data_IF_888550066382
#
_entry.id   IF_888550066382
#
_cell.length_a   1.000
_cell.length_b   1.000
_cell.length_c   1.000
_cell.angle_alpha   90.00
_cell.angle_beta   90.00
_cell.angle_gamma   90.00
#
_symmetry.space_group_name_H-M   'P 1'
#
loop_
_entity.id
_entity.type
_entity.pdbx_description
1 polymer ?
#
# COMPACT_ATOMS: atom_id res chain seq x y z
N UNK A 1 -15.11 0.45 -23.73
CA UNK A 1 -14.11 1.48 -24.10
C UNK A 1 -13.34 1.37 -25.42
N UNK A 2 -13.39 2.38 -26.51
CA UNK A 2 -12.80 2.13 -27.72
C UNK A 2 -11.12 1.85 -27.50
N UNK A 3 -10.61 1.45 -28.55
CA UNK A 3 -9.24 0.63 -28.76
C UNK A 3 -8.52 2.28 -28.12
N UNK A 4 -8.99 3.32 -28.95
CA UNK A 4 -8.17 4.63 -28.56
C UNK A 4 -8.13 5.29 -27.14
N UNK A 5 -9.38 5.16 -26.27
CA UNK A 5 -8.92 5.43 -24.98
C UNK A 5 -7.93 4.85 -24.27
N UNK A 6 -8.01 3.28 -24.56
CA UNK A 6 -7.27 2.78 -24.26
C UNK A 6 -5.44 3.31 -24.07
N UNK A 7 -5.27 3.23 -25.24
CA UNK A 7 -4.18 3.76 -26.05
C UNK A 7 -3.64 5.10 -25.43
N UNK A 8 -4.52 6.11 -25.17
CA UNK A 8 -4.74 7.35 -24.59
C UNK A 8 -4.59 7.34 -22.90
N UNK A 9 -5.17 6.02 -22.48
CA UNK A 9 -5.12 5.80 -20.85
C UNK A 9 -3.58 5.31 -20.90
N UNK A 10 -3.05 4.94 -21.03
CA UNK A 10 -1.68 3.82 -20.95
C UNK A 10 -0.56 5.51 -21.26
N UNK A 11 -1.06 6.31 -22.56
CA UNK A 11 0.01 7.35 -22.67
C UNK A 11 0.10 7.86 -21.61
N UNK A 12 -0.67 8.78 -20.91
CA UNK A 12 -0.76 9.48 -19.84
C UNK A 12 -0.04 8.94 -18.89
N UNK A 13 -0.33 7.16 -18.01
CA UNK A 13 0.59 6.79 -17.38
C UNK A 13 1.64 6.78 -17.34
N UNK A 14 2.15 6.50 -18.80
CA UNK A 14 3.48 6.80 -19.25
C UNK A 14 4.35 7.85 -19.12
N UNK A 15 3.89 9.07 -19.33
CA UNK A 15 4.06 10.24 -18.53
C UNK A 15 4.10 11.17 -17.54
N UNK A 16 2.94 10.18 -16.30
CA UNK A 16 3.09 10.55 -15.24
C UNK A 16 4.27 9.93 -14.47
N UNK A 17 4.47 8.63 -14.68
CA UNK A 17 5.55 7.80 -14.40
C UNK A 17 7.08 8.25 -14.68
N UNK A 18 6.98 9.23 -16.05
CA UNK A 18 8.05 9.95 -16.23
C UNK A 18 8.42 10.87 -15.45
N UNK A 19 7.46 11.82 -15.23
CA UNK A 19 7.58 12.97 -14.17
C UNK A 19 7.90 12.74 -12.88
N UNK A 20 7.19 11.88 -12.34
CA UNK A 20 7.35 11.03 -11.20
C UNK A 20 9.18 10.33 -11.03
N UNK A 21 9.35 10.17 -12.16
CA UNK A 21 10.85 9.35 -11.81
C UNK A 21 11.97 10.54 -11.93
N UNK A 22 11.61 11.77 -12.96
CA UNK A 22 12.15 12.93 -12.64
C UNK A 22 12.20 13.61 -12.03
N UNK A 23 11.14 13.89 -10.93
CA UNK A 23 11.05 14.49 -10.09
C UNK A 23 11.99 13.77 -8.34
N UNK A 24 11.47 12.31 -8.57
CA UNK A 24 12.20 11.65 -7.14
C UNK A 24 14.29 12.21 -7.63
N UNK A 25 14.31 11.57 -8.82
CA UNK A 25 15.45 11.81 -9.22
C UNK A 25 16.47 13.11 -9.13
N UNK A 26 15.99 14.33 -8.71
CA UNK A 26 16.04 15.66 -9.08
C UNK A 26 16.78 16.00 -10.34
N UNK A 27 15.92 15.28 -11.26
CA UNK A 27 16.76 15.82 -12.58
C UNK A 27 15.24 15.71 -13.83
N UNK A 28 14.02 16.55 -13.09
CA UNK A 28 12.95 16.46 -14.10
C UNK A 28 13.55 17.69 -15.26
N UNK A 29 13.23 16.98 -16.37
CA UNK A 29 13.06 17.30 -17.69
C UNK A 29 11.66 18.41 -18.01
N UNK A 30 11.72 19.71 -18.00
CA UNK A 30 10.34 20.79 -18.31
C UNK A 30 9.40 20.34 -19.63
N UNK A 31 10.05 19.55 -20.64
CA UNK A 31 9.46 18.65 -21.58
C UNK A 31 8.43 17.60 -21.12
N UNK A 32 8.50 16.99 -20.24
CA UNK A 32 7.82 15.67 -19.89
C UNK A 32 6.30 16.13 -19.16
N UNK A 33 6.87 17.26 -18.38
CA UNK A 33 5.86 17.84 -17.01
C UNK A 33 4.82 18.64 -18.70
N UNK A 34 5.11 19.51 -20.16
CA UNK A 34 4.50 19.89 -20.47
C UNK A 34 3.84 18.91 -21.61
N UNK A 35 4.28 17.79 -21.79
CA UNK A 35 3.75 16.72 -22.70
C UNK A 35 2.98 16.30 -21.95
N UNK A 36 2.75 15.97 -20.54
CA UNK A 36 1.97 15.15 -19.70
C UNK A 36 0.77 16.66 -19.55
N UNK A 37 0.61 17.59 -19.76
CA UNK A 37 -0.05 18.65 -19.50
C UNK A 37 -0.92 18.80 -20.32
N UNK A 38 -0.09 18.82 -21.95
CA UNK A 38 -0.92 18.60 -23.68
C UNK A 38 -1.83 17.55 -23.20
N UNK A 39 -1.36 16.38 -22.96
CA UNK A 39 -1.53 15.08 -22.86
C UNK A 39 -3.50 14.93 -21.91
N UNK A 40 -3.00 15.59 -20.70
CA UNK A 40 -4.18 15.87 -19.66
C UNK A 40 -5.37 16.77 -20.11
N UNK A 41 -5.01 18.11 -20.98
CA UNK A 41 -5.61 18.86 -21.93
C UNK A 41 -6.77 18.40 -23.03
N UNK A 42 -5.94 17.62 -23.60
CA UNK A 42 -6.66 16.58 -24.84
C UNK A 42 -8.08 15.50 -24.54
N UNK A 43 -7.46 15.21 -23.06
CA UNK A 43 -8.49 14.15 -21.94
C UNK A 43 -9.19 15.27 -21.48
N UNK A 44 -9.54 16.62 -21.92
CA UNK A 44 -10.63 17.46 -20.92
C UNK A 44 -9.98 17.19 -19.17
N UNK A 45 -9.09 17.25 -18.72
CA UNK A 45 -8.65 17.13 -17.74
C UNK A 45 -8.05 18.42 -17.35
N UNK A 46 -8.60 19.68 -17.31
CA UNK A 46 -8.21 20.76 -17.62
C UNK A 46 -8.46 21.69 -16.03
N UNK A 47 -7.32 21.03 -15.25
CA UNK A 47 -6.89 21.56 -13.82
C UNK A 47 -6.35 22.90 -14.04
N UNK A 48 -6.57 24.35 -13.41
CA UNK A 48 -6.01 25.37 -13.23
C UNK A 48 -4.05 25.33 -13.21
N UNK A 49 -3.59 23.88 -12.69
CA UNK A 49 -2.36 23.44 -12.98
C UNK A 49 -1.99 22.99 -14.37
N UNK A 50 -2.63 22.13 -15.00
CA UNK A 50 -2.50 22.12 -16.07
C UNK A 50 -2.29 23.16 -17.23
N UNK A 51 -3.33 23.86 -17.41
CA UNK A 51 -3.70 25.54 -18.45
C UNK A 51 -2.14 26.06 -17.71
N UNK A 52 -1.87 26.16 -16.34
CA UNK A 52 -0.59 27.39 -16.41
C UNK A 52 0.39 26.67 -17.03
N UNK A 53 0.65 25.55 -17.53
CA UNK A 53 1.86 24.64 -17.72
C UNK A 53 1.77 24.71 -19.44
N UNK A 54 0.79 24.13 -19.74
CA UNK A 54 0.72 24.79 -21.42
C UNK A 54 0.68 26.10 -21.82
N UNK A 55 -0.08 27.53 -21.49
CA UNK A 55 0.25 28.48 -21.36
C UNK A 55 1.66 29.11 -21.19
N UNK A 56 2.42 28.65 -20.76
CA UNK A 56 3.78 29.26 -20.18
C UNK A 56 4.69 28.19 -20.89
N UNK A 57 5.64 29.27 -21.65
CA UNK A 57 7.51 28.93 -22.12
C UNK A 57 7.57 28.05 -21.02
N UNK A 58 8.04 27.30 -21.10
CA UNK A 58 9.34 26.36 -20.24
C UNK A 58 10.45 26.41 -19.42
N UNK A 59 10.94 27.42 -21.14
CA UNK A 59 12.69 28.06 -20.97
C UNK A 59 12.32 29.65 -19.64
N UNK A 60 11.29 29.62 -19.55
CA UNK A 60 10.65 30.74 -18.74
C UNK A 60 10.53 30.62 -17.35
N UNK A 61 10.55 29.47 -16.90
CA UNK A 61 9.73 29.03 -15.89
C UNK A 61 10.81 28.01 -15.24
N UNK A 62 11.57 28.65 -13.60
CA UNK A 62 12.54 28.49 -12.58
C UNK A 62 12.30 26.80 -12.60
N UNK A 63 13.68 25.98 -12.38
CA UNK A 63 13.66 24.86 -12.07
C UNK A 63 12.77 24.50 -10.65
N UNK A 64 12.79 25.44 -10.10
CA UNK A 64 11.89 24.77 -8.45
C UNK A 64 10.39 25.08 -8.80
N UNK A 65 10.11 25.62 -9.39
CA UNK A 65 8.53 25.97 -9.94
C UNK A 65 8.21 25.38 -11.13
N UNK A 66 8.82 24.54 -11.84
CA UNK A 66 8.58 23.81 -12.90
C UNK A 66 8.24 22.27 -11.83
N UNK A 67 9.13 22.25 -10.92
CA UNK A 67 8.78 21.01 -9.96
C UNK A 67 7.74 21.17 -8.93
N UNK A 68 7.46 22.56 -8.53
CA UNK A 68 6.46 22.35 -7.95
C UNK A 68 4.92 22.19 -8.98
N UNK A 69 5.03 22.78 -10.12
CA UNK A 69 3.82 22.52 -11.19
C UNK A 69 3.58 20.98 -11.42
N UNK A 70 4.91 19.74 -11.71
CA UNK A 70 5.00 18.68 -11.71
C UNK A 70 4.57 17.69 -10.44
N UNK A 71 4.51 18.21 -9.29
CA UNK A 71 3.97 17.69 -8.04
C UNK A 71 2.54 17.86 -8.31
N UNK A 72 1.75 19.47 -8.27
CA UNK A 72 1.15 19.89 -8.52
C UNK A 72 -0.14 18.77 -9.48
N UNK A 73 0.45 18.68 -10.69
CA UNK A 73 -0.08 17.49 -11.73
C UNK A 73 -0.28 16.36 -11.25
N UNK A 74 0.70 15.81 -10.76
CA UNK A 74 0.26 14.50 -10.23
C UNK A 74 -0.85 13.89 -9.25
N UNK A 75 -0.25 15.04 -8.52
CA UNK A 75 -1.57 15.67 -6.91
C UNK A 75 -3.42 15.95 -7.36
N UNK A 76 -2.87 16.09 -8.62
CA UNK A 76 -4.39 16.40 -9.44
C UNK A 76 -4.87 15.68 -10.25
N UNK A 77 -3.92 14.28 -10.87
CA UNK A 77 -4.51 12.85 -11.42
C UNK A 77 -4.81 11.84 -10.41
N UNK A 78 -4.22 12.48 -9.15
CA UNK A 78 -4.21 11.16 -8.45
C UNK A 78 -3.69 9.58 -8.96
N UNK A 79 -2.02 10.56 -9.44
CA UNK A 79 -1.41 9.22 -9.75
C UNK A 79 -0.63 8.89 -8.33
N UNK A 80 -0.42 7.32 -8.61
CA UNK A 80 0.31 6.95 -7.31
C UNK A 80 1.34 5.72 -7.77
N UNK A 81 2.76 6.01 -7.23
CA UNK A 81 3.74 5.27 -7.90
C UNK A 81 3.38 3.96 -7.22
N UNK A 82 3.52 2.87 -7.69
CA UNK A 82 3.83 1.51 -7.87
C UNK A 82 4.76 1.24 -7.00
N UNK A 83 5.03 -0.24 -6.85
CA UNK A 83 6.43 -0.57 -6.03
C UNK A 83 7.86 -0.98 -6.36
N UNK A 84 7.24 -0.14 -8.26
CA UNK A 84 8.49 -0.41 -8.98
C UNK A 84 9.17 1.14 -9.08
N UNK A 85 8.40 2.23 -8.50
CA UNK A 85 8.84 3.56 -9.11
C UNK A 85 8.98 3.59 -7.49
N UNK A 86 8.51 2.76 -6.42
CA UNK A 86 8.69 3.69 -5.02
C UNK A 86 9.16 2.44 -4.39
N UNK A 87 10.39 1.91 -4.73
CA UNK A 87 11.00 0.38 -3.87
C UNK A 87 10.94 0.10 -2.13
N UNK A 88 11.36 1.77 -1.67
CA UNK A 88 11.25 2.09 -0.20
C UNK A 88 9.76 1.43 0.31
N UNK A 89 8.73 1.46 -0.44
CA UNK A 89 7.42 0.83 -0.01
C UNK A 89 7.41 -0.83 -0.09
N UNK A 90 8.04 -1.16 -0.49
CA UNK A 90 8.44 -2.72 -0.51
C UNK A 90 9.07 -3.10 0.64
N UNK A 91 10.15 -2.20 1.22
CA UNK A 91 11.06 -2.56 2.08
C UNK A 91 10.17 -2.46 3.39
N UNK A 92 9.03 -1.38 3.22
CA UNK A 92 8.53 -1.19 4.35
C UNK A 92 7.38 -2.31 4.78
N UNK A 93 6.88 -2.68 3.79
CA UNK A 93 5.65 -4.10 3.35
C UNK A 93 6.72 -5.19 4.49
N UNK A 94 7.94 -5.70 3.55
CA UNK A 94 8.50 -6.67 4.02
C UNK A 94 8.75 -6.55 5.45
N UNK A 95 9.40 -5.64 6.20
CA UNK A 95 9.48 -5.21 7.55
C UNK A 95 8.21 -5.87 8.21
N UNK A 96 6.97 -5.09 7.70
CA UNK A 96 5.49 -5.17 8.42
C UNK A 96 5.55 -6.77 8.64
N UNK A 97 6.06 -7.34 7.44
CA UNK A 97 5.34 -9.04 7.38
C UNK A 97 6.52 -9.85 8.19
N UNK A 98 7.77 -8.95 8.24
CA UNK A 98 8.55 -10.10 9.39
C UNK A 98 7.98 -9.78 10.72
N UNK A 99 7.14 -9.01 11.11
CA UNK A 99 6.74 -8.56 12.37
C UNK A 99 5.48 -9.42 12.50
N UNK A 100 4.59 -9.63 11.86
CA UNK A 100 3.17 -9.66 12.09
C UNK A 100 3.58 -11.79 11.50
N UNK A 101 4.46 -12.17 10.82
CA UNK A 101 4.85 -13.46 10.71
C UNK A 101 5.46 -13.77 12.04
N UNK A 102 5.79 -13.22 13.41
CA UNK A 102 5.86 -14.08 14.56
C UNK A 102 5.04 -14.49 15.28
N UNK A 103 3.36 -13.95 15.33
CA UNK A 103 2.11 -13.85 15.13
C UNK A 103 1.82 -15.31 14.91
N UNK A 104 2.36 -15.40 13.54
CA UNK A 104 1.85 -16.64 12.60
C UNK A 104 1.79 -17.97 13.51
N UNK A 105 2.99 -18.48 14.25
CA UNK A 105 3.16 -19.34 14.63
C UNK A 105 1.60 -20.03 16.11
N UNK A 106 1.68 -18.79 16.76
CA UNK A 106 0.40 -19.43 17.63
C UNK A 106 -1.36 -20.00 16.52
N UNK A 107 -0.62 -19.67 15.27
CA UNK A 107 -1.84 -20.57 14.54
C UNK A 107 -1.42 -21.46 14.27
N UNK A 108 0.27 -21.93 14.34
CA UNK A 108 0.70 -22.90 14.27
C UNK A 108 1.41 -23.42 12.36
N UNK A 109 1.25 -21.89 11.97
CA UNK A 109 1.99 -21.66 10.54
C UNK A 109 3.75 -21.58 10.79
N UNK A 110 4.36 -22.22 10.58
CA UNK A 110 5.90 -22.08 10.29
C UNK A 110 6.00 -22.06 9.47
N UNK A 111 7.59 -21.31 9.31
CA UNK A 111 8.03 -21.16 8.18
C UNK A 111 8.29 -19.39 7.65
N UNK A 112 9.19 -18.77 7.00
CA UNK A 112 9.07 -17.22 6.52
C UNK A 112 8.31 -17.17 5.20
N UNK A 113 7.00 -16.40 5.89
CA UNK A 113 6.15 -16.18 4.55
C UNK A 113 6.79 -14.87 3.82
N UNK A 114 6.29 -14.62 2.52
CA UNK A 114 7.08 -13.59 1.58
C UNK A 114 6.10 -12.86 1.16
N UNK A 115 6.36 -11.52 0.85
CA UNK A 115 5.45 -10.76 -0.36
C UNK A 115 5.61 -11.22 -1.34
N UNK A 116 4.85 -11.48 -2.43
CA UNK A 116 4.36 -11.31 -3.66
C UNK A 116 3.49 -10.14 -4.11
N UNK A 117 3.89 -9.39 -5.18
CA UNK A 117 3.48 -8.17 -6.08
C UNK A 117 2.70 -9.20 -6.83
N UNK A 118 1.33 -8.76 -6.98
CA UNK A 118 0.65 -9.23 -7.91
C UNK A 118 0.27 -8.36 -9.02
N UNK A 119 1.32 -8.77 -10.69
CA UNK A 119 1.17 -7.83 -11.55
C UNK A 119 -0.06 -7.76 -12.44
N UNK A 120 -0.93 -8.98 -12.20
CA UNK A 120 -2.00 -9.47 -13.08
C UNK A 120 -3.43 -8.79 -11.93
N UNK A 121 -3.23 -8.09 -10.96
CA UNK A 121 -4.28 -7.15 -10.35
C UNK A 121 -4.31 -5.91 -11.18
N UNK A 122 -5.38 -5.29 -10.89
CA UNK A 122 -5.96 -3.84 -11.22
C UNK A 122 -6.60 -3.49 -9.92
N UNK A 123 -6.09 -2.25 -9.29
CA UNK A 123 -4.75 -2.17 -9.04
C UNK A 123 -3.63 -2.87 -8.84
N UNK A 124 -2.37 -2.58 -8.89
CA UNK A 124 -1.22 -3.63 -8.73
C UNK A 124 -0.58 -3.71 -7.29
N UNK A 125 -0.55 -4.59 -6.46
CA UNK A 125 -0.72 -4.68 -5.35
C UNK A 125 0.08 -6.44 -4.64
N UNK A 126 0.29 -6.05 -3.26
CA UNK A 126 1.17 -7.70 -2.36
C UNK A 126 -0.13 -8.19 -2.04
N UNK A 127 0.30 -9.50 -1.92
CA UNK A 127 -0.35 -10.57 -1.03
C UNK A 127 1.16 -11.31 -0.18
N UNK A 128 0.33 -12.02 0.55
CA UNK A 128 1.66 -13.08 1.46
C UNK A 128 1.38 -14.53 0.53
N UNK A 129 2.75 -15.25 0.14
CA UNK A 129 3.00 -16.55 -0.15
C UNK A 129 3.69 -17.16 0.98
N UNK A 130 3.16 -17.76 1.86
CA UNK A 130 3.28 -19.11 2.82
C UNK A 130 4.43 -20.10 2.40
N UNK A 131 4.70 -20.36 3.68
CA UNK A 131 6.35 -21.18 3.50
C UNK A 131 6.01 -22.63 2.25
N UNK A 132 4.05 -22.84 2.72
CA UNK A 132 4.02 -24.34 1.93
C UNK A 132 3.16 -23.84 0.43
N UNK A 133 3.95 -22.45 0.09
CA UNK A 133 3.10 -22.32 -1.29
C UNK A 133 1.91 -21.55 -1.20
N UNK A 134 1.25 -21.43 0.03
CA UNK A 134 -0.23 -20.85 -0.78
C UNK A 134 -0.20 -19.36 0.11
N UNK A 135 -1.21 -18.72 -0.89
CA UNK A 135 -0.95 -17.43 -1.14
C UNK A 135 -2.25 -17.06 -0.27
N UNK A 136 -2.26 -16.29 0.29
CA UNK A 136 -2.85 -14.97 1.33
C UNK A 136 -3.18 -13.41 0.75
N UNK A 137 -4.82 -13.29 -0.32
CA UNK A 137 -4.72 -12.22 -0.64
C UNK A 137 -6.27 -11.94 -0.66
N UNK A 138 -6.70 -12.34 0.71
CA UNK A 138 -8.55 -12.17 0.73
C UNK A 138 -8.63 -10.32 1.56
N UNK A 139 -9.58 -10.12 1.20
CA UNK A 139 -10.13 -8.40 1.53
C UNK A 139 -9.10 -7.62 0.18
N UNK A 140 -8.18 -7.91 -0.88
CA UNK A 140 -7.37 -7.69 -1.72
C UNK A 140 -6.30 -7.57 -1.79
N UNK A 141 -5.55 -6.99 -2.69
CA UNK A 141 -3.84 -6.95 -2.13
C UNK A 141 -3.48 -5.20 -1.74
N UNK A 142 -2.46 -5.21 -0.97
CA UNK A 142 -1.91 -4.42 -0.02
C UNK A 142 -1.14 -3.64 -1.47
N UNK A 143 -2.00 -2.06 -1.15
CA UNK A 143 -1.52 -1.08 -1.75
C UNK A 143 -0.46 -0.25 -1.85
N UNK A 144 0.29 -0.01 -2.80
CA UNK A 144 1.64 0.46 -2.34
C UNK A 144 1.70 1.71 -1.52
N UNK A 145 0.25 2.78 -1.65
CA UNK A 145 0.03 3.86 -0.81
C UNK A 145 -0.19 3.40 0.86
N UNK A 146 -0.39 2.39 0.96
CA UNK A 146 -0.92 1.41 2.52
C UNK A 146 0.95 1.45 2.97
N UNK A 147 1.78 1.56 2.31
CA UNK A 147 3.08 1.95 2.97
C UNK A 147 3.71 2.66 3.20
N UNK A 148 3.47 4.07 2.76
CA UNK A 148 3.67 5.07 3.25
C UNK A 148 3.96 5.26 4.56
N UNK A 149 3.15 4.41 5.24
CA UNK A 149 3.05 4.41 6.78
C UNK A 149 3.35 3.30 7.54
N UNK A 150 4.19 2.72 8.10
CA UNK A 150 4.30 1.54 8.74
C UNK A 150 3.43 1.05 9.69
N UNK A 151 2.27 2.04 9.93
CA UNK A 151 1.42 1.69 11.27
C UNK A 151 0.64 1.22 10.37
N UNK A 152 0.03 2.04 9.16
CA UNK A 152 -0.32 1.35 8.19
C UNK A 152 -0.68 -0.01 7.93
N UNK A 153 0.77 -0.09 6.84
CA UNK A 153 1.39 -1.19 6.64
C UNK A 153 0.96 -2.08 7.13
N UNK A 154 1.66 -2.36 8.80
CA UNK A 154 1.65 -3.12 9.60
C UNK A 154 -0.09 -3.72 10.06
N UNK A 155 -0.92 -2.90 9.91
CA UNK A 155 -2.14 -3.10 10.39
C UNK A 155 -3.31 -3.43 8.86
N UNK A 156 -2.89 -3.09 7.83
CA UNK A 156 -3.32 -3.61 6.79
C UNK A 156 -2.94 -5.12 6.49
N UNK A 157 -1.75 -5.07 7.17
CA UNK A 157 -0.98 -7.03 6.40
C UNK A 157 -1.43 -7.77 7.44
N UNK A 158 -1.60 -7.72 8.59
CA UNK A 158 -2.50 -8.36 9.86
C UNK A 158 -3.71 -8.79 9.69
N UNK A 159 -4.85 -7.59 9.03
CA UNK A 159 -5.79 -7.57 8.46
C UNK A 159 -5.94 -8.89 7.38
N UNK A 160 -5.07 -8.08 6.28
CA UNK A 160 -5.59 -9.34 5.26
C UNK A 160 -4.52 -10.75 5.79
N UNK A 161 -4.19 -11.03 6.71
CA UNK A 161 -3.36 -12.44 6.60
C UNK A 161 -5.02 -12.80 8.09
N UNK A 162 -5.33 -12.04 8.73
CA UNK A 162 -6.40 -12.39 9.06
C UNK A 162 -7.27 -13.47 9.05
N UNK A 163 -8.20 -12.47 7.77
CA UNK A 163 -9.31 -12.39 6.85
C UNK A 163 -9.01 -13.52 6.02
N UNK A 164 -7.80 -14.04 5.30
CA UNK A 164 -7.67 -14.82 4.48
C UNK A 164 -7.50 -16.18 5.38
N UNK A 165 -6.95 -16.06 6.57
CA UNK A 165 -6.52 -17.38 7.37
C UNK A 165 -8.07 -17.54 8.02
N UNK A 166 -9.06 -16.88 8.15
CA UNK A 166 -10.48 -17.19 8.37
C UNK A 166 -10.91 -17.44 7.22
N UNK A 167 -11.01 -17.20 5.88
CA UNK A 167 -12.21 -17.70 4.76
C UNK A 167 -11.28 -19.36 4.23
N UNK A 168 -10.04 -19.71 4.34
CA UNK A 168 -9.49 -20.22 4.27
C UNK A 168 -9.90 -21.90 5.18
N UNK A 169 -9.98 -21.43 6.75
CA UNK A 169 -9.53 -22.51 7.55
C UNK A 169 -11.23 -22.29 8.70
N UNK A 170 -12.31 -21.70 8.51
CA UNK A 170 -12.99 -21.23 8.72
C UNK A 170 -12.85 -21.23 9.95
N UNK A 171 -11.35 -21.08 10.94
CA UNK A 171 -11.46 -20.60 12.28
C UNK A 171 -11.45 -19.37 12.62
N UNK A 172 -11.41 -18.52 13.63
CA UNK A 172 -11.65 -17.21 13.84
C UNK A 172 -9.68 -17.28 14.81
N UNK A 173 -9.00 -16.64 14.35
CA UNK A 173 -7.75 -15.75 14.69
C UNK A 173 -7.13 -14.74 14.77
N UNK A 174 -6.22 -13.97 15.53
CA UNK A 174 -6.45 -14.60 16.96
C UNK A 174 -7.53 -14.20 17.90
N UNK A 175 -7.50 -15.41 18.56
CA UNK A 175 -8.93 -15.31 19.83
C UNK A 175 -8.69 -14.58 20.91
N UNK A 176 -9.48 -13.83 21.78
CA UNK A 176 -9.30 -13.51 22.94
C UNK A 176 -9.55 -14.40 23.76
N UNK A 177 -8.23 -14.64 24.53
CA UNK A 177 -8.38 -15.84 25.49
C UNK A 177 -9.63 -14.95 27.09
N UNK A 178 -9.92 -13.95 27.07
CA UNK A 178 -10.62 -13.31 28.20
C UNK A 178 -12.39 -13.62 27.47
N UNK A 179 -12.26 -13.50 26.66
CA UNK A 179 -14.08 -13.11 26.00
C UNK A 179 -14.34 -14.42 25.27
N UNK A 180 -13.39 -14.51 24.78
CA UNK A 180 -13.45 -16.21 23.24
C UNK A 180 -13.99 -15.28 22.32
N UNK A 181 -13.63 -14.39 21.92
CA UNK A 181 -13.94 -13.58 20.63
C UNK A 181 -12.87 -13.22 19.63
N UNK A 182 -13.32 -13.14 18.56
CA UNK A 182 -11.89 -12.80 17.53
C UNK A 182 -11.47 -10.94 17.58
N UNK A 183 -10.12 -11.02 17.72
CA UNK A 183 -9.52 -9.98 17.80
C UNK A 183 -9.04 -9.47 16.32
N UNK A 184 -9.23 -8.28 16.47
CA UNK A 184 -8.71 -7.88 14.89
C UNK A 184 -7.53 -6.83 14.95
N UNK A 185 -7.23 -6.71 13.81
CA UNK A 185 -5.82 -5.82 13.17
C UNK A 185 -6.50 -4.46 13.59
N UNK A 186 -5.86 -3.17 13.99
CA UNK A 186 -6.31 -2.35 14.32
C UNK A 186 -5.39 -1.50 14.51
N UNK A 187 -4.73 0.06 14.09
CA UNK A 187 -4.24 0.95 14.29
C UNK A 187 -4.75 1.63 15.12
N UNK A 188 -3.89 1.92 16.82
CA UNK A 188 -4.45 2.96 17.66
C UNK A 188 -2.89 3.32 18.07
N UNK A 189 -3.24 4.94 18.00
CA UNK A 189 -2.21 5.68 18.59
C UNK A 189 -1.01 5.32 17.92
N UNK A 190 -1.13 5.40 16.87
CA UNK A 190 0.31 5.35 15.47
C UNK A 190 0.89 3.96 15.80
N UNK A 191 0.17 3.03 16.32
CA UNK A 191 0.95 1.95 16.62
C UNK A 191 -0.41 0.32 16.14
N UNK A 192 0.04 -0.73 15.15
CA UNK A 192 -0.53 -2.04 14.79
C UNK A 192 -0.78 -2.66 16.19
N UNK A 193 -2.15 -3.35 16.58
CA UNK A 193 -2.77 -4.02 17.33
C UNK A 193 -3.45 -4.67 17.76
N UNK A 194 -3.55 -5.83 18.07
CA UNK A 194 -4.75 -7.06 18.44
C UNK A 194 -5.67 -6.32 19.07
N UNK A 195 -6.76 -6.17 18.66
CA UNK A 195 -7.86 -5.44 19.64
C UNK A 195 -8.88 -6.97 19.86
N UNK A 196 -9.68 -6.82 21.07
CA UNK A 196 -10.57 -7.36 21.48
C UNK A 196 -11.88 -5.92 21.30
N UNK A 197 -13.24 -6.83 21.05
CA UNK A 197 -14.36 -5.90 21.28
C UNK A 197 -15.22 -6.03 22.36
N UNK A 198 -14.78 -7.06 23.20
CA UNK A 198 -14.97 -7.39 24.33
C UNK A 198 -15.13 -6.68 25.76
N UNK A 199 -16.69 -6.65 26.44
CA UNK A 199 -16.36 -5.55 27.78
C UNK A 199 -15.60 -3.64 27.67
N UNK A 200 -16.36 -3.44 26.08
CA UNK A 200 -16.04 -2.12 25.78
C UNK A 200 -14.53 -1.56 24.99
N UNK A 201 -13.83 -3.23 24.89
CA UNK A 201 -12.68 -3.10 24.14
C UNK A 201 -11.32 -3.14 24.61
N UNK A 202 -10.58 -3.84 24.60
CA UNK A 202 -9.13 -3.96 25.07
C UNK A 202 -8.01 -4.42 24.03
N UNK A 203 -6.69 -4.17 24.61
CA UNK A 203 -5.22 -4.50 23.68
C UNK A 203 -5.08 -5.41 24.18
N UNK A 204 -5.04 -6.97 23.33
CA UNK A 204 -4.80 -8.41 23.53
C UNK A 204 -3.33 -7.79 23.33
N UNK A 205 -2.76 -7.67 22.43
CA UNK A 205 -0.95 -7.03 21.97
C UNK A 205 -1.04 -6.66 21.23
N UNK A 206 0.35 -5.64 21.31
CA UNK A 206 0.61 -5.22 19.61
C UNK A 206 1.11 -6.62 18.72
N UNK A 207 1.16 -6.07 17.13
CA UNK A 207 1.13 -6.85 16.72
C UNK A 207 2.44 -7.93 16.22
N UNK A 208 2.88 -8.73 16.45
CA UNK A 208 4.13 -9.08 16.18
C UNK A 208 4.43 -9.86 17.71
N UNK A 209 3.79 -9.55 18.62
CA UNK A 209 3.66 -10.21 19.89
C UNK A 209 3.05 -11.40 20.70
N UNK A 210 1.57 -11.67 20.20
CA UNK A 210 0.57 -12.39 20.78
C UNK A 210 1.80 -13.59 21.16
N UNK A 211 2.34 -14.37 20.94
CA UNK A 211 3.30 -15.25 21.47
C UNK A 211 3.29 -15.10 23.03
N UNK A 212 3.80 -13.70 23.08
CA UNK A 212 4.03 -13.67 24.54
C UNK A 212 2.66 -13.19 25.62
N UNK A 213 1.82 -13.34 24.68
CA UNK A 213 0.07 -13.28 25.53
C UNK A 213 -0.56 -14.40 26.16
N UNK A 214 -0.64 -15.46 24.96
CA UNK A 214 -0.94 -16.70 24.32
C UNK A 214 -0.21 -17.70 25.30
N UNK A 215 1.04 -17.45 25.23
CA UNK A 215 1.85 -19.05 25.84
C UNK A 215 2.07 -18.52 27.17
N UNK A 216 1.86 -17.61 27.92
CA UNK A 216 1.90 -17.51 29.22
C UNK A 216 0.79 -18.37 29.85
N UNK A 217 0.01 -19.08 29.47
CA UNK A 217 -1.24 -19.91 29.35
C UNK A 217 -1.00 -21.56 29.83
N UNK A 218 -0.05 -21.92 28.90
CA UNK A 218 0.49 -23.52 29.19
C UNK A 218 1.47 -23.73 30.20
N UNK A 219 1.33 -22.80 30.80
CA UNK A 219 2.08 -23.42 32.18
C UNK A 219 1.24 -23.00 33.23
N UNK A 220 0.29 -23.54 33.94
CA UNK A 220 -0.52 -23.44 35.19
C UNK A 220 -1.49 -25.43 35.27
#
# INVERSE_FOLDING_TARGET
>A
MSDVMAEHEAHAEQLERRVYVGLREDNLDPRHVVALACELLDRSHCTDTVLEVVERSPAEVSPAEMTALARRILDDTGFEPGFDLAPERLEVLRTALRIVARDLHTRGIDGAPEIEVLEDWFPVGAGVRLADGERLDWGGPILPNMCDDPAMALTSLATMIQESLLERTWRVWPVCPRHDLGVHGSERGGAAVWWCAGDGGHLLAPVGELSRVLGRRRGE
#
